data_IF_117494659945
#
_entry.id   IF_117494659945
#
_cell.length_a   1.000
_cell.length_b   1.000
_cell.length_c   1.000
_cell.angle_alpha   90.00
_cell.angle_beta   90.00
_cell.angle_gamma   90.00
#
_symmetry.space_group_name_H-M   'P 1'
#
loop_
_entity.id
_entity.type
_entity.pdbx_description
1 polymer ?
#
# COMPACT_ATOMS: atom_id res chain seq x y z
N UNK A 1 47.38 71.83 1.24
CA UNK A 1 47.92 70.34 1.37
C UNK A 1 47.17 69.88 2.36
N UNK A 2 45.64 69.46 1.69
CA UNK A 2 44.63 68.64 3.15
C UNK A 2 43.44 67.87 1.40
N UNK A 3 44.05 66.45 1.54
CA UNK A 3 43.28 65.78 0.86
C UNK A 3 43.70 64.33 0.20
N UNK A 4 44.07 63.43 0.93
CA UNK A 4 44.26 61.98 0.61
C UNK A 4 44.15 60.99 1.12
N UNK A 5 43.43 60.88 2.59
CA UNK A 5 43.31 59.81 3.34
C UNK A 5 42.16 59.20 3.73
N UNK A 6 40.98 59.64 2.71
CA UNK A 6 39.45 59.43 3.24
C UNK A 6 39.76 58.14 2.22
N UNK A 7 40.12 58.04 0.52
CA UNK A 7 39.66 56.89 0.01
C UNK A 7 39.54 55.49 -0.16
N UNK A 8 41.06 54.81 1.03
CA UNK A 8 40.87 53.87 1.06
C UNK A 8 39.78 53.24 2.52
N UNK A 9 39.66 53.75 3.10
CA UNK A 9 38.48 53.28 4.44
C UNK A 9 37.33 52.71 3.54
N UNK A 10 36.66 53.96 2.86
CA UNK A 10 35.27 53.11 2.31
C UNK A 10 35.37 51.82 1.65
N UNK A 11 36.13 51.50 0.71
CA UNK A 11 36.79 50.56 0.09
C UNK A 11 36.74 48.95 1.02
N UNK A 12 37.11 49.21 2.03
CA UNK A 12 37.12 47.84 2.99
C UNK A 12 36.37 48.13 3.60
N UNK A 13 35.36 49.11 3.88
CA UNK A 13 34.01 48.76 4.58
C UNK A 13 33.41 48.38 3.97
N UNK A 14 32.92 48.25 2.28
CA UNK A 14 32.25 48.27 1.16
C UNK A 14 32.44 46.28 0.89
N UNK A 15 33.68 46.10 1.50
CA UNK A 15 33.94 44.57 1.12
C UNK A 15 34.01 43.85 2.10
N UNK A 16 33.31 44.42 3.73
CA UNK A 16 32.71 43.41 4.38
C UNK A 16 31.81 43.31 4.47
N UNK A 17 31.14 43.99 4.08
CA UNK A 17 29.23 43.57 3.65
C UNK A 17 29.29 43.09 2.64
N UNK A 18 30.00 42.87 1.50
CA UNK A 18 29.92 42.16 0.27
C UNK A 18 30.21 40.67 1.05
N UNK A 19 30.72 40.58 2.03
CA UNK A 19 30.72 39.11 2.30
C UNK A 19 29.70 38.23 3.36
N UNK A 20 29.32 39.40 3.80
CA UNK A 20 28.47 38.64 4.51
C UNK A 20 27.06 38.22 4.36
N UNK A 21 26.57 38.76 2.51
CA UNK A 21 25.56 38.18 2.32
C UNK A 21 25.59 37.16 1.87
N UNK A 22 26.65 36.25 1.71
CA UNK A 22 26.82 34.80 1.49
C UNK A 22 26.30 33.42 2.39
N UNK A 23 26.09 33.31 3.60
CA UNK A 23 25.66 32.65 4.47
C UNK A 23 24.14 32.79 4.74
N UNK A 24 23.37 33.46 4.03
CA UNK A 24 22.03 33.35 3.86
C UNK A 24 21.29 32.37 3.10
N UNK A 25 22.05 31.35 2.71
CA UNK A 25 21.39 30.27 1.74
C UNK A 25 21.71 28.83 2.06
N UNK A 26 22.33 28.49 3.58
CA UNK A 26 22.67 27.59 3.60
C UNK A 26 21.53 26.24 4.49
N UNK A 27 20.86 27.50 4.92
CA UNK A 27 19.65 26.61 6.02
C UNK A 27 17.99 26.72 5.51
N UNK A 28 18.09 26.29 4.11
CA UNK A 28 16.86 25.67 3.95
C UNK A 28 16.67 24.37 4.67
N UNK A 29 16.34 23.73 6.37
CA UNK A 29 16.17 23.22 6.24
C UNK A 29 14.64 22.28 6.11
N UNK A 30 15.36 21.23 5.34
CA UNK A 30 14.33 20.57 4.59
C UNK A 30 13.05 20.10 5.49
N UNK A 31 11.93 20.76 4.67
CA UNK A 31 10.46 20.76 5.10
C UNK A 31 9.92 19.19 5.15
N UNK A 32 9.60 18.48 6.17
CA UNK A 32 9.51 17.13 6.49
C UNK A 32 7.77 17.08 6.46
N UNK A 33 7.02 16.33 5.64
CA UNK A 33 5.34 16.04 6.03
C UNK A 33 5.01 14.75 6.19
N UNK A 34 4.10 14.50 6.23
CA UNK A 34 3.56 13.32 6.96
C UNK A 34 2.68 12.45 6.18
N UNK A 35 2.34 11.50 5.92
CA UNK A 35 0.98 10.51 5.46
C UNK A 35 1.05 9.64 5.70
N UNK A 36 -0.68 9.51 6.15
CA UNK A 36 -0.75 8.43 6.13
C UNK A 36 -1.36 7.27 5.40
N UNK A 37 -0.89 6.70 5.01
CA UNK A 37 -1.10 5.34 4.10
C UNK A 37 -2.55 4.53 3.63
N UNK A 38 -2.40 4.32 5.09
CA UNK A 38 -3.81 3.66 5.48
C UNK A 38 -5.27 4.46 4.95
N UNK A 39 -5.18 5.33 5.64
CA UNK A 39 -6.38 5.79 5.21
C UNK A 39 -6.33 6.79 3.69
N UNK A 40 -4.85 6.69 3.25
CA UNK A 40 -5.28 6.67 1.58
C UNK A 40 -5.79 6.23 0.70
N UNK A 41 -4.99 4.80 1.43
CA UNK A 41 -6.16 3.40 0.77
C UNK A 41 -7.67 3.07 0.81
N UNK A 42 -7.58 3.14 2.05
CA UNK A 42 -9.16 3.17 2.36
C UNK A 42 -9.93 4.18 1.65
N UNK A 43 -9.30 5.70 1.59
CA UNK A 43 -10.21 6.59 0.79
C UNK A 43 -9.98 6.71 -0.65
N UNK A 44 -9.53 5.69 -1.25
CA UNK A 44 -9.17 5.48 -2.25
C UNK A 44 -10.45 4.07 -3.41
N UNK A 45 -11.25 4.73 -4.24
CA UNK A 45 -12.68 4.12 -4.75
C UNK A 45 -12.54 3.00 -6.03
N UNK A 46 -11.07 3.24 -6.03
CA UNK A 46 -10.86 2.17 -7.27
C UNK A 46 -10.02 0.51 -6.22
N UNK A 47 -8.87 1.41 -5.85
CA UNK A 47 -8.46 0.42 -4.65
C UNK A 47 -9.38 -0.56 -3.86
N UNK A 48 -10.91 0.18 -3.41
CA UNK A 48 -11.29 -0.71 -2.73
C UNK A 48 -12.33 -1.53 -3.14
N UNK A 49 -12.94 -1.15 -4.61
CA UNK A 49 -13.11 -1.59 -5.58
C UNK A 49 -12.73 -3.26 -6.19
N UNK A 50 -11.04 -2.96 -6.47
CA UNK A 50 -10.41 -4.34 -6.50
C UNK A 50 -10.16 -5.10 -5.81
N UNK A 51 -10.20 -4.38 -4.63
CA UNK A 51 -10.03 -5.81 -3.12
C UNK A 51 -11.31 -6.10 -3.02
N UNK A 52 -12.62 -5.68 -3.09
CA UNK A 52 -13.66 -5.96 -2.89
C UNK A 52 -14.28 -7.23 -4.30
N UNK A 53 -13.69 -6.75 -5.27
CA UNK A 53 -14.33 -8.10 -6.41
C UNK A 53 -12.91 -9.12 -5.94
N UNK A 54 -11.78 -8.97 -5.26
CA UNK A 54 -10.76 -10.33 -5.23
C UNK A 54 -11.07 -11.43 -3.79
N UNK A 55 -12.22 -10.27 -2.75
CA UNK A 55 -12.73 -10.79 -1.81
C UNK A 55 -14.28 -11.68 -2.20
N UNK A 56 -15.05 -11.13 -3.36
CA UNK A 56 -15.99 -11.55 -3.92
C UNK A 56 -15.33 -13.00 -4.53
N UNK A 57 -14.78 -12.85 -5.59
CA UNK A 57 -14.05 -14.33 -5.99
C UNK A 57 -13.61 -14.94 -4.70
N UNK A 58 -12.93 -14.59 -4.09
CA UNK A 58 -12.22 -15.47 -2.83
C UNK A 58 -13.59 -16.22 -1.99
N UNK A 59 -15.10 -15.80 -1.78
CA UNK A 59 -15.63 -16.38 -1.60
C UNK A 59 -16.60 -17.09 -2.19
N UNK A 60 -16.71 -17.01 -3.51
CA UNK A 60 -17.04 -17.81 -4.70
C UNK A 60 -16.34 -18.86 -4.70
N UNK A 61 -14.94 -19.02 -4.86
CA UNK A 61 -13.93 -20.20 -4.69
C UNK A 61 -14.09 -21.48 -3.43
N UNK A 62 -14.11 -20.26 -2.28
CA UNK A 62 -14.44 -21.11 -1.17
C UNK A 62 -15.83 -22.19 -1.11
N UNK A 63 -16.85 -21.26 -1.45
CA UNK A 63 -18.44 -21.99 -1.82
C UNK A 63 -18.18 -23.33 -2.55
N UNK A 64 -17.29 -23.08 -4.00
CA UNK A 64 -17.13 -24.63 -4.64
C UNK A 64 -16.30 -25.66 -4.29
N UNK A 65 -15.36 -24.91 -4.07
CA UNK A 65 -14.30 -26.03 -2.62
C UNK A 65 -15.20 -26.78 -2.02
N UNK A 66 -16.15 -26.06 -1.00
CA UNK A 66 -17.48 -27.05 -0.06
C UNK A 66 -18.16 -27.89 -0.93
N UNK A 67 -18.58 -27.29 -2.32
CA UNK A 67 -19.42 -27.98 -2.86
C UNK A 67 -18.94 -29.49 -3.50
N UNK A 68 -18.02 -29.22 -3.95
CA UNK A 68 -16.79 -30.40 -4.62
C UNK A 68 -16.48 -31.39 -3.13
N UNK A 69 -16.10 -30.78 -1.95
CA UNK A 69 -15.82 -31.49 -1.08
C UNK A 69 -17.12 -32.41 -0.58
N UNK A 70 -18.10 -31.98 -0.59
CA UNK A 70 -19.56 -32.80 0.01
C UNK A 70 -19.88 -33.75 -1.25
N UNK A 71 -19.39 -33.82 -2.58
CA UNK A 71 -19.64 -34.37 -3.40
C UNK A 71 -18.78 -35.42 -3.35
N UNK A 72 -17.48 -35.26 -3.49
CA UNK A 72 -16.47 -36.11 -2.71
C UNK A 72 -16.73 -37.14 -1.52
N UNK A 73 -16.88 -36.48 -0.53
CA UNK A 73 -17.70 -37.39 0.81
C UNK A 73 -18.80 -38.48 0.29
N UNK A 74 -19.99 -37.82 -0.74
CA UNK A 74 -20.73 -38.85 -1.06
C UNK A 74 -20.38 -39.90 -1.79
N UNK A 75 -19.49 -39.42 -2.53
CA UNK A 75 -19.03 -40.89 -3.71
C UNK A 75 -18.51 -41.76 -2.46
N UNK A 76 -17.16 -40.91 -1.40
CA UNK A 76 -16.89 -42.13 -0.65
C UNK A 76 -17.67 -43.08 0.01
N UNK A 77 -18.77 -42.36 0.96
CA UNK A 77 -19.80 -43.39 1.55
C UNK A 77 -20.14 -44.44 0.32
N UNK A 78 -20.62 -44.21 -1.46
CA UNK A 78 -21.03 -45.38 -1.86
C UNK A 78 -20.05 -46.24 -2.05
N UNK A 79 -18.88 -45.45 -2.19
CA UNK A 79 -17.64 -46.98 -2.44
C UNK A 79 -18.22 -47.58 -0.76
N UNK A 80 -18.27 -47.10 0.27
CA UNK A 80 -18.04 -48.36 1.80
C UNK A 80 -18.93 -49.43 1.13
N UNK A 81 -20.40 -48.93 0.26
CA UNK A 81 -21.17 -50.24 0.32
C UNK A 81 -21.45 -50.93 -1.13
N UNK A 82 -20.09 -50.52 -1.85
CA UNK A 82 -19.87 -51.64 -3.06
C UNK A 82 -18.85 -52.93 -2.42
N UNK A 83 -19.11 -54.29 -3.16
CA UNK A 83 -18.55 -54.91 -3.21
C UNK A 83 -17.32 -55.22 -3.36
N UNK A 84 -16.36 -55.70 -2.92
CA UNK A 84 -14.92 -55.85 -3.54
C UNK A 84 -15.11 -56.21 -4.97
N UNK A 85 -14.43 -55.90 -5.90
CA UNK A 85 -14.32 -56.12 -7.57
C UNK A 85 -14.05 -55.13 -8.72
N UNK A 86 -13.76 -54.67 -9.69
CA UNK A 86 -13.14 -53.81 -10.75
C UNK A 86 -13.97 -52.43 -10.70
N UNK A 87 -15.06 -52.69 -10.35
CA UNK A 87 -15.94 -51.53 -10.29
C UNK A 87 -15.48 -50.67 -9.48
N UNK A 88 -15.42 -51.33 -8.16
CA UNK A 88 -14.88 -50.84 -6.68
C UNK A 88 -13.08 -50.23 -6.89
N UNK A 89 -12.59 -51.00 -7.15
CA UNK A 89 -11.22 -50.51 -7.93
C UNK A 89 -10.78 -49.36 -8.61
N UNK A 90 -11.72 -48.86 -9.64
CA UNK A 90 -11.83 -48.13 -10.59
C UNK A 90 -12.34 -46.72 -9.55
N UNK A 91 -13.58 -46.85 -8.88
CA UNK A 91 -13.92 -45.84 -8.24
C UNK A 91 -13.02 -45.01 -7.08
N UNK A 92 -12.05 -45.87 -6.56
CA UNK A 92 -11.44 -45.76 -5.84
C UNK A 92 -9.82 -45.46 -6.38
N UNK A 93 -9.39 -45.18 -7.59
CA UNK A 93 -8.72 -44.46 -8.32
C UNK A 93 -9.43 -43.36 -8.67
N UNK A 94 -10.70 -43.22 -9.13
CA UNK A 94 -10.98 -41.87 -9.87
C UNK A 94 -11.25 -41.21 -8.45
N UNK A 95 -11.26 -41.51 -7.05
CA UNK A 95 -11.68 -40.89 -6.01
C UNK A 95 -9.97 -40.12 -5.52
N UNK A 96 -9.30 -40.98 -5.58
CA UNK A 96 -7.90 -40.41 -5.01
C UNK A 96 -7.60 -39.74 -6.04
N UNK A 97 -7.73 -39.13 -7.44
CA UNK A 97 -7.35 -38.43 -8.77
C UNK A 97 -8.44 -37.01 -8.58
N UNK A 98 -9.62 -37.79 -7.91
CA UNK A 98 -10.42 -36.29 -7.97
C UNK A 98 -9.99 -35.33 -6.45
N UNK A 99 -9.74 -35.81 -5.26
CA UNK A 99 -9.01 -35.50 -4.32
C UNK A 99 -7.53 -34.69 -4.42
N UNK A 100 -6.89 -35.14 -5.19
CA UNK A 100 -5.85 -34.50 -5.72
C UNK A 100 -5.48 -33.73 -6.91
N UNK A 101 -6.42 -33.74 -7.61
CA UNK A 101 -7.18 -32.51 -8.14
C UNK A 101 -7.51 -31.52 -7.57
N UNK A 102 -8.31 -31.66 -6.74
CA UNK A 102 -8.99 -30.32 -5.67
C UNK A 102 -7.90 -29.98 -5.02
N UNK A 103 -7.18 -30.55 -4.62
CA UNK A 103 -5.81 -30.02 -3.72
C UNK A 103 -5.15 -29.09 -4.37
N UNK A 104 -5.08 -29.63 -5.53
CA UNK A 104 -4.39 -29.08 -6.32
C UNK A 104 -4.64 -27.75 -7.33
N UNK A 105 -5.64 -27.78 -7.26
CA UNK A 105 -6.18 -26.47 -8.36
C UNK A 105 -6.75 -25.82 -6.93
N UNK A 106 -7.24 -26.03 -5.69
CA UNK A 106 -7.43 -25.08 -4.78
C UNK A 106 -5.89 -24.35 -4.43
N UNK A 107 -5.06 -25.00 -4.29
CA UNK A 107 -3.45 -24.28 -4.08
C UNK A 107 -3.24 -23.09 -5.02
N UNK A 108 -3.94 -23.25 -6.47
CA UNK A 108 -3.57 -22.48 -7.52
C UNK A 108 -4.49 -21.81 -7.64
N UNK A 109 -5.69 -21.56 -7.30
CA UNK A 109 -6.33 -20.50 -6.79
C UNK A 109 -6.19 -19.59 -6.36
N UNK A 110 -6.11 -19.96 -5.02
CA UNK A 110 -5.36 -19.23 -3.76
C UNK A 110 -4.51 -18.45 -3.48
N UNK A 111 -3.19 -18.97 -4.32
CA UNK A 111 -2.18 -18.41 -4.60
C UNK A 111 -2.46 -17.10 -5.57
N UNK A 112 -2.87 -17.22 -6.54
CA UNK A 112 -3.16 -16.74 -7.62
C UNK A 112 -4.08 -15.02 -6.76
N UNK A 113 -4.89 -15.47 -6.30
CA UNK A 113 -5.35 -14.16 -5.86
C UNK A 113 -4.77 -13.41 -4.56
N UNK A 114 -3.87 -14.41 -3.73
CA UNK A 114 -2.80 -13.13 -3.30
C UNK A 114 -2.33 -12.94 -3.70
N UNK A 115 -1.92 -13.17 -5.27
CA UNK A 115 -1.05 -12.41 -5.60
C UNK A 115 -1.34 -11.41 -6.94
N UNK A 116 -2.86 -11.72 -6.77
CA UNK A 116 -3.51 -10.43 -7.44
C UNK A 116 -3.73 -8.84 -6.69
N UNK A 117 -4.39 -9.89 -5.20
CA UNK A 117 -4.41 -8.80 -4.17
C UNK A 117 -3.08 -8.04 -3.77
N UNK A 118 -2.07 -8.67 -3.96
CA UNK A 118 -0.49 -8.17 -3.79
C UNK A 118 -0.30 -6.73 -4.66
N UNK A 119 -0.60 -7.22 -5.84
CA UNK A 119 -0.32 -6.29 -7.54
C UNK A 119 -1.38 -5.50 -6.82
N UNK A 120 -2.74 -5.41 -6.59
CA UNK A 120 -3.36 -4.55 -6.30
C UNK A 120 -2.68 -3.52 -5.08
N UNK A 121 -2.10 -4.08 -4.22
CA UNK A 121 -2.04 -3.16 -3.59
C UNK A 121 -0.58 -2.09 -3.84
N UNK A 122 0.12 -2.78 -4.47
CA UNK A 122 1.82 -2.89 -5.17
C UNK A 122 1.44 -1.00 -6.41
N UNK A 123 0.56 -1.67 -7.07
CA UNK A 123 0.37 -0.68 -8.00
C UNK A 123 -0.47 0.41 -7.75
N UNK A 124 -1.43 0.60 -6.80
CA UNK A 124 -2.01 1.44 -5.80
C UNK A 124 -0.76 2.10 -4.99
N UNK A 125 -0.20 1.80 -4.66
CA UNK A 125 0.83 1.80 -3.64
C UNK A 125 2.26 2.91 -4.81
N UNK A 126 2.66 2.23 -6.15
CA UNK A 126 3.27 3.43 -7.01
C UNK A 126 2.74 4.62 -7.39
N UNK A 127 1.14 4.54 -7.61
CA UNK A 127 0.77 5.38 -8.06
C UNK A 127 0.33 6.88 -6.89
N UNK A 128 0.44 6.08 -5.48
CA UNK A 128 0.33 6.60 -4.76
C UNK A 128 1.98 8.17 -4.56
N UNK A 129 2.82 6.82 -4.75
CA UNK A 129 3.92 7.47 -4.19
C UNK A 129 4.52 8.46 -5.34
N UNK A 130 3.96 8.55 -6.65
CA UNK A 130 4.30 9.46 -7.96
C UNK A 130 2.94 10.70 -7.81
N UNK A 131 1.91 10.95 -6.86
CA UNK A 131 1.34 11.93 -6.10
C UNK A 131 2.23 12.78 -5.28
N UNK A 132 2.93 11.67 -4.30
CA UNK A 132 3.38 12.26 -3.43
C UNK A 132 4.69 12.71 -3.89
N UNK A 133 5.51 12.25 -4.40
CA UNK A 133 6.55 12.75 -5.22
C UNK A 133 6.18 13.93 -6.06
N UNK A 134 5.27 14.57 -6.84
CA UNK A 134 5.04 15.52 -7.68
C UNK A 134 4.63 16.46 -6.17
N UNK A 135 3.84 16.62 -5.54
CA UNK A 135 3.33 17.24 -4.56
C UNK A 135 4.70 17.63 -3.44
N UNK A 136 5.33 17.36 -3.17
CA UNK A 136 6.82 17.05 -2.78
C UNK A 136 7.69 18.16 -3.48
N UNK A 137 8.03 17.94 -4.84
CA UNK A 137 8.51 18.79 -5.28
C UNK A 137 8.37 20.37 -5.68
N UNK A 138 6.79 19.66 -5.82
CA UNK A 138 5.88 21.38 -5.86
C UNK A 138 6.25 22.23 -4.06
N UNK A 139 6.44 21.68 -3.41
CA UNK A 139 6.12 22.09 -2.41
C UNK A 139 7.29 22.49 -1.90
N UNK A 140 8.90 22.21 -2.04
CA UNK A 140 9.93 21.97 -1.01
C UNK A 140 10.33 21.15 -0.10
N UNK A 141 9.49 19.75 -0.44
CA UNK A 141 9.34 18.82 0.89
C UNK A 141 10.84 18.18 0.63
N UNK A 142 11.96 17.70 1.70
CA UNK A 142 12.64 17.09 1.81
C UNK A 142 12.30 15.20 1.95
N UNK A 143 11.73 15.32 2.76
CA UNK A 143 11.10 14.08 3.12
C UNK A 143 9.41 14.16 3.65
N UNK A 144 9.12 12.56 3.60
CA UNK A 144 7.72 12.57 3.95
C UNK A 144 7.63 11.25 4.24
N UNK A 145 7.03 11.03 5.86
CA UNK A 145 7.10 10.20 6.61
C UNK A 145 5.97 9.63 6.70
N UNK A 146 5.89 8.52 6.71
CA UNK A 146 4.33 7.61 6.83
C UNK A 146 4.20 7.24 8.57
N UNK A 147 3.04 8.09 8.78
CA UNK A 147 2.40 7.48 10.01
C UNK A 147 0.93 7.06 9.84
N UNK A 148 0.52 6.99 11.10
CA UNK A 148 -1.06 6.19 11.26
C UNK A 148 -1.93 7.30 12.57
N UNK A 149 -2.82 7.15 12.01
CA UNK A 149 -3.82 8.58 12.36
C UNK A 149 -4.47 7.48 13.44
N UNK A 150 -5.01 6.38 13.02
CA UNK A 150 -5.95 5.37 13.85
C UNK A 150 -5.85 5.81 15.45
N UNK A 151 -6.57 5.66 16.13
CA UNK A 151 -7.02 5.57 17.50
C UNK A 151 -6.61 3.77 17.90
N UNK A 152 -6.23 4.21 19.12
CA UNK A 152 -5.46 3.13 19.91
C UNK A 152 -6.80 2.61 21.50
N UNK A 153 -7.54 1.40 20.56
CA UNK A 153 -8.34 0.67 21.74
C UNK A 153 -7.41 0.01 22.42
N UNK A 154 -7.39 0.59 23.57
CA UNK A 154 -6.32 0.30 24.92
C UNK A 154 -7.43 -0.77 25.64
N UNK A 155 -8.25 -1.77 25.22
CA UNK A 155 -8.59 -3.22 25.61
C UNK A 155 -7.92 -4.13 24.20
N UNK A 156 -7.02 -3.47 23.58
CA UNK A 156 -6.44 -4.15 22.00
C UNK A 156 -5.32 -4.02 22.57
N UNK A 157 -4.54 -5.57 22.87
CA UNK A 157 -3.25 -5.78 23.39
C UNK A 157 -1.82 -5.22 22.16
N UNK A 158 -2.56 -5.99 20.86
CA UNK A 158 -1.73 -5.76 20.06
C UNK A 158 -1.83 -4.24 18.96
N UNK A 159 -2.84 -3.68 19.37
CA UNK A 159 -3.15 -2.32 18.68
C UNK A 159 -2.44 -1.28 19.93
N UNK A 160 -2.52 -1.61 21.39
CA UNK A 160 -1.55 -0.86 22.30
C UNK A 160 0.11 -1.40 21.99
N UNK A 161 -0.08 -2.40 21.58
CA UNK A 161 1.84 -2.39 20.71
C UNK A 161 2.07 -1.74 19.73
N UNK A 162 1.28 -1.76 18.94
CA UNK A 162 1.38 -0.82 17.32
C UNK A 162 1.77 0.40 17.58
N UNK A 163 0.39 1.11 18.17
CA UNK A 163 0.42 2.45 18.73
C UNK A 163 1.84 2.45 19.69
N UNK A 164 2.27 2.26 20.40
CA UNK A 164 3.59 2.24 21.36
C UNK A 164 4.73 2.50 20.23
N UNK A 165 5.02 1.96 19.63
CA UNK A 165 5.73 1.45 18.39
C UNK A 165 5.59 2.45 16.93
N UNK A 166 5.02 3.70 17.03
CA UNK A 166 4.23 4.33 16.25
C UNK A 166 5.61 5.79 15.85
N UNK A 167 6.20 5.57 14.56
CA UNK A 167 7.67 6.51 14.25
C UNK A 167 7.41 8.03 14.70
N UNK A 168 6.07 8.08 14.46
CA UNK A 168 6.14 9.68 14.57
C UNK A 168 4.35 9.99 15.81
N UNK A 169 4.92 10.79 16.73
CA UNK A 169 4.78 10.79 18.25
C UNK A 169 3.82 11.60 18.10
N UNK A 170 4.38 12.78 17.04
CA UNK A 170 3.67 13.91 17.26
C UNK A 170 3.54 14.95 15.68
N UNK A 171 2.50 15.72 15.44
CA UNK A 171 3.22 16.37 14.20
C UNK A 171 2.39 17.79 13.97
N UNK A 172 2.35 18.72 13.81
CA UNK A 172 1.72 19.55 13.30
C UNK A 172 2.12 20.57 11.71
N UNK A 173 0.81 20.66 11.10
CA UNK A 173 0.60 21.46 9.96
C UNK A 173 0.66 21.08 8.75
N UNK A 174 1.72 19.75 8.58
CA UNK A 174 1.84 18.82 7.21
C UNK A 174 1.08 17.74 6.69
N UNK A 175 0.21 17.60 7.01
CA UNK A 175 -0.37 16.28 6.73
C UNK A 175 -0.67 16.46 5.49
N UNK A 176 -0.19 15.60 4.75
CA UNK A 176 -0.84 15.05 2.79
C UNK A 176 -1.56 14.31 2.59
N UNK A 177 -2.69 13.56 3.82
CA UNK A 177 -3.24 12.76 3.55
C UNK A 177 -4.35 13.04 2.58
N UNK A 178 -4.99 13.99 3.01
CA UNK A 178 -6.44 14.93 2.30
C UNK A 178 -5.86 15.08 0.62
N UNK A 179 -4.65 15.77 0.64
CA UNK A 179 -4.51 16.08 -0.62
C UNK A 179 -4.53 14.98 -1.57
N UNK A 180 -3.24 13.83 -1.19
CA UNK A 180 -2.63 13.34 -1.56
C UNK A 180 -3.84 11.96 -2.08
N UNK A 181 -4.96 11.35 -1.33
CA UNK A 181 -6.14 10.96 -1.73
C UNK A 181 -7.07 11.77 -2.51
N UNK A 182 -7.20 12.90 -2.75
CA UNK A 182 -8.23 13.46 -3.50
C UNK A 182 -6.89 13.39 -4.99
N UNK A 183 -6.02 13.62 -5.31
CA UNK A 183 -5.17 13.79 -6.21
C UNK A 183 -5.46 12.52 -6.97
N UNK A 184 -4.80 11.44 -6.17
CA UNK A 184 -5.04 10.03 -6.23
C UNK A 184 -6.61 9.50 -6.91
N UNK A 185 -7.66 9.85 -6.11
CA UNK A 185 -8.28 10.06 -6.81
C UNK A 185 -9.45 10.08 -8.05
N UNK A 186 -8.75 11.73 -8.12
CA UNK A 186 -8.84 12.58 -9.56
C UNK A 186 -7.94 11.62 -10.53
N UNK A 187 -6.80 11.26 -10.27
CA UNK A 187 -5.91 10.22 -11.52
C UNK A 187 -6.46 9.37 -11.94
N UNK A 188 -6.81 8.36 -11.16
CA UNK A 188 -7.39 6.95 -11.34
C UNK A 188 -9.11 7.47 -11.89
N UNK A 189 -9.71 8.69 -11.55
CA UNK A 189 -10.93 8.65 -12.54
C UNK A 189 -10.44 9.16 -13.49
N UNK A 190 -9.78 9.30 -14.19
CA UNK A 190 -9.48 10.46 -15.55
C UNK A 190 -8.72 9.24 -16.33
N UNK A 191 -7.82 8.42 -15.48
CA UNK A 191 -7.44 6.98 -16.49
C UNK A 191 -8.24 6.13 -17.66
N UNK A 192 -8.15 6.29 -18.79
CA UNK A 192 -9.16 5.60 -19.37
C UNK A 192 -9.34 4.16 -18.88
N UNK A 193 -10.12 3.65 -19.03
CA UNK A 193 -10.83 2.36 -18.53
C UNK A 193 -9.92 1.18 -19.51
N UNK A 194 -8.80 0.73 -19.48
CA UNK A 194 -7.93 -0.07 -19.60
C UNK A 194 -8.54 -1.79 -20.33
N UNK A 195 -9.16 -1.35 -21.36
CA UNK A 195 -10.13 -2.12 -22.14
C UNK A 195 -9.46 -3.41 -22.44
N UNK A 196 -9.39 -4.54 -21.49
CA UNK A 196 -9.14 -5.81 -21.93
C UNK A 196 -9.61 -6.90 -23.25
#
# INVERSE_FOLDING_TARGET
MKSTIIKPVIFVVAAVVALSASVASAQQAGRVAILDVARVFKGNASFTAKVEAIKAEADQLKGQITAEQERIKGEVVKLRGMEAGPKRNQMEADLEQQHTHLRTTTRQAESELLNREARVYFDTYREMQAVVEAIAQANGLSLVLRFDSESIDPNNRNEVIKGVNRAVVFHRELDLTKLVSEQLNARMAAAPAKVR
#
